data_IF_600278575133
#
_entry.id   IF_600278575133
#
_cell.length_a   1.000
_cell.length_b   1.000
_cell.length_c   1.000
_cell.angle_alpha   90.00
_cell.angle_beta   90.00
_cell.angle_gamma   90.00
#
_symmetry.space_group_name_H-M   'P 1'
#
loop_
_entity.id
_entity.type
_entity.pdbx_description
1 polymer ?
#
# COMPACT_ATOMS: atom_id res chain seq x y z
N UNK A 1 -49.11 42.01 -31.16
CA UNK A 1 -47.95 41.48 -31.20
C UNK A 1 -47.41 41.17 -29.94
N UNK A 2 -48.77 40.98 -28.57
CA UNK A 2 -48.29 40.66 -27.33
C UNK A 2 -48.79 39.52 -26.75
N UNK A 3 -49.33 39.07 -27.48
CA UNK A 3 -50.68 38.18 -27.57
C UNK A 3 -50.11 36.37 -27.59
N UNK A 4 -48.48 36.08 -27.42
CA UNK A 4 -48.14 35.11 -27.86
C UNK A 4 -46.63 34.55 -26.60
N UNK A 5 -46.82 35.25 -25.25
CA UNK A 5 -45.89 35.15 -23.67
C UNK A 5 -47.16 34.48 -23.11
N UNK A 6 -48.56 34.89 -23.00
CA UNK A 6 -49.31 34.16 -22.02
C UNK A 6 -49.87 32.85 -21.64
N UNK A 7 -49.28 32.43 -23.18
CA UNK A 7 -50.05 31.18 -23.48
C UNK A 7 -49.35 30.07 -23.13
N UNK A 8 -47.88 30.18 -22.74
CA UNK A 8 -46.76 29.39 -22.49
C UNK A 8 -46.56 28.55 -20.92
N UNK A 9 -47.03 29.55 -20.02
CA UNK A 9 -46.72 29.40 -18.52
C UNK A 9 -47.91 28.78 -18.23
N UNK A 10 -49.07 28.69 -18.82
CA UNK A 10 -50.25 28.11 -18.00
C UNK A 10 -50.25 26.19 -18.27
N UNK A 11 -49.18 26.30 -19.35
CA UNK A 11 -49.00 24.55 -19.67
C UNK A 11 -47.86 24.41 -18.72
N UNK A 12 -47.54 24.76 -18.11
CA UNK A 12 -46.41 24.41 -16.53
C UNK A 12 -46.76 24.00 -15.55
N UNK A 13 -47.75 24.17 -14.70
CA UNK A 13 -48.53 24.20 -13.56
C UNK A 13 -49.04 22.93 -13.73
N UNK A 14 -49.98 22.52 -14.44
CA UNK A 14 -50.84 21.15 -14.55
C UNK A 14 -50.17 20.21 -14.47
N UNK A 15 -48.74 19.60 -15.02
CA UNK A 15 -48.05 18.44 -14.64
C UNK A 15 -47.51 18.39 -13.50
N UNK A 16 -47.12 19.02 -12.92
CA UNK A 16 -46.25 18.64 -11.35
C UNK A 16 -47.28 18.62 -10.24
N UNK A 17 -49.06 17.91 -10.32
CA UNK A 17 -49.37 17.22 -9.48
C UNK A 17 -50.13 16.09 -9.47
N UNK A 18 -49.47 15.35 -9.82
CA UNK A 18 -49.82 13.35 -10.47
C UNK A 18 -48.80 13.24 -9.22
N UNK A 19 -47.59 13.37 -9.68
CA UNK A 19 -46.42 12.39 -9.10
C UNK A 19 -46.28 12.49 -7.94
N UNK A 20 -46.53 13.51 -6.80
CA UNK A 20 -46.10 13.83 -5.34
C UNK A 20 -47.61 13.07 -4.62
N UNK A 21 -48.80 12.67 -5.70
CA UNK A 21 -49.56 11.63 -5.03
C UNK A 21 -49.22 10.31 -4.24
N UNK A 22 -48.31 9.78 -5.47
CA UNK A 22 -47.89 8.06 -5.67
C UNK A 22 -46.42 7.92 -4.68
N UNK A 23 -45.66 8.94 -4.11
CA UNK A 23 -44.99 9.10 -2.97
C UNK A 23 -45.41 8.95 -2.27
N UNK A 24 -46.62 9.81 -1.86
CA UNK A 24 -46.99 9.21 -0.31
C UNK A 24 -47.57 8.44 0.03
N UNK A 25 -47.64 7.19 -1.00
CA UNK A 25 -48.76 6.01 -0.70
C UNK A 25 -47.68 4.82 -0.26
N UNK A 26 -46.65 5.13 -0.72
CA UNK A 26 -45.21 3.76 -0.13
C UNK A 26 -44.42 4.22 1.20
N UNK A 27 -44.51 5.41 1.89
CA UNK A 27 -44.09 5.27 3.10
C UNK A 27 -44.87 4.85 4.03
N UNK A 28 -46.20 4.26 3.75
CA UNK A 28 -47.19 3.48 5.01
C UNK A 28 -47.03 2.33 5.29
N UNK A 29 -46.36 1.31 4.18
CA UNK A 29 -46.47 0.21 3.84
C UNK A 29 -44.92 -0.27 4.48
N UNK A 30 -43.69 0.06 4.77
CA UNK A 30 -42.54 -0.24 5.33
C UNK A 30 -42.61 -0.60 6.58
N UNK A 31 -43.27 -0.30 7.26
CA UNK A 31 -43.53 -0.11 9.43
C UNK A 31 -44.35 -1.24 9.95
N UNK A 32 -44.88 -1.98 8.68
CA UNK A 32 -45.72 -3.58 9.48
C UNK A 32 -45.10 -4.67 9.32
N UNK A 33 -44.07 -4.67 9.41
CA UNK A 33 -43.47 -5.86 9.62
C UNK A 33 -41.85 -5.87 9.95
N UNK A 34 -42.64 -5.19 11.63
CA UNK A 34 -41.44 -5.86 12.50
C UNK A 34 -42.35 -5.96 13.69
N UNK A 35 -42.95 -6.48 14.16
CA UNK A 35 -44.31 -6.62 15.14
C UNK A 35 -44.79 -7.83 15.20
N UNK A 36 -44.36 -8.89 14.75
CA UNK A 36 -44.87 -10.07 14.43
C UNK A 36 -43.94 -11.53 14.50
N UNK A 37 -42.86 -11.05 15.28
CA UNK A 37 -41.99 -12.10 15.47
C UNK A 37 -41.61 -11.92 17.46
N UNK A 38 -43.10 -12.55 18.01
CA UNK A 38 -42.85 -12.43 20.26
C UNK A 38 -41.72 -13.88 20.21
N UNK A 39 -40.73 -13.68 20.94
CA UNK A 39 -40.16 -14.66 21.31
C UNK A 39 -40.80 -14.95 22.57
N UNK A 40 -41.41 -16.18 23.08
CA UNK A 40 -42.07 -16.58 24.43
C UNK A 40 -41.18 -16.79 25.40
N UNK A 41 -41.46 -16.82 26.67
CA UNK A 41 -40.62 -16.48 27.67
C UNK A 41 -40.92 -18.25 28.79
N UNK A 42 -40.49 -19.50 28.17
CA UNK A 42 -40.53 -20.46 29.33
C UNK A 42 -39.31 -21.23 28.56
N UNK A 43 -38.19 -21.13 29.58
CA UNK A 43 -37.84 -22.39 30.54
C UNK A 43 -37.16 -21.92 31.69
N UNK A 44 -37.44 -21.86 33.33
CA UNK A 44 -36.56 -21.90 34.17
C UNK A 44 -37.25 -22.58 35.46
N UNK A 45 -36.89 -23.81 35.57
CA UNK A 45 -36.58 -24.30 36.69
C UNK A 45 -36.02 -25.48 36.57
N UNK A 46 -35.60 -25.77 38.05
CA UNK A 46 -34.09 -27.18 38.00
C UNK A 46 -32.96 -27.57 37.84
N UNK A 47 -31.93 -27.86 38.35
CA UNK A 47 -32.09 -28.79 39.48
C UNK A 47 -30.88 -27.40 40.62
N UNK A 48 -31.38 -27.19 41.42
CA UNK A 48 -30.18 -27.08 42.61
C UNK A 48 -30.01 -28.42 43.12
N UNK A 49 -28.81 -28.31 43.36
CA UNK A 49 -27.81 -29.24 44.69
C UNK A 49 -26.87 -28.66 44.43
N UNK A 50 -25.55 -28.08 45.08
CA UNK A 50 -24.83 -28.91 46.67
C UNK A 50 -23.30 -29.67 45.99
N UNK A 51 -22.63 -29.88 46.59
CA UNK A 51 -21.92 -28.95 48.00
C UNK A 51 -20.51 -28.21 47.61
N UNK A 52 -20.00 -27.26 48.29
CA UNK A 52 -18.78 -26.73 48.88
C UNK A 52 -17.60 -27.11 48.59
N UNK A 53 -16.55 -26.10 49.20
CA UNK A 53 -15.48 -25.80 49.58
C UNK A 53 -14.19 -27.00 49.26
N UNK A 54 -12.90 -26.15 49.35
CA UNK A 54 -12.81 -25.57 50.09
C UNK A 54 -11.05 -24.42 49.31
N UNK A 55 -10.95 -23.32 49.43
CA UNK A 55 -9.90 -22.60 49.24
C UNK A 55 -8.51 -22.82 49.36
N UNK A 56 -7.54 -21.82 48.45
CA UNK A 56 -6.21 -21.57 49.04
C UNK A 56 -4.91 -21.76 49.07
N UNK A 57 -3.58 -21.30 48.46
CA UNK A 57 -2.34 -21.95 48.94
C UNK A 57 -1.82 -23.01 47.23
N UNK A 58 -0.41 -22.64 47.27
CA UNK A 58 0.75 -21.69 47.90
C UNK A 58 2.10 -22.14 47.78
N UNK A 59 2.88 -21.98 47.19
CA UNK A 59 4.25 -22.38 47.46
C UNK A 59 4.44 -23.37 46.60
N UNK A 60 5.91 -23.91 46.18
CA UNK A 60 6.67 -23.65 45.28
C UNK A 60 8.08 -24.54 45.74
N UNK A 61 8.87 -24.69 44.92
CA UNK A 61 10.21 -25.50 44.88
C UNK A 61 9.92 -26.86 44.18
N UNK A 62 10.18 -27.17 43.25
CA UNK A 62 11.98 -27.58 42.70
C UNK A 62 12.84 -28.69 43.07
N UNK A 63 12.59 -29.48 42.00
CA UNK A 63 13.69 -30.77 41.84
C UNK A 63 13.40 -31.38 40.40
N UNK A 64 14.49 -31.97 39.95
CA UNK A 64 15.88 -31.64 39.20
C UNK A 64 16.16 -32.97 38.71
N UNK A 65 16.92 -33.34 37.13
CA UNK A 65 17.35 -34.34 36.91
C UNK A 65 16.74 -35.38 36.01
N UNK A 66 17.09 -36.21 34.74
CA UNK A 66 18.33 -35.98 34.17
C UNK A 66 18.17 -36.80 33.06
N UNK A 67 19.00 -36.17 31.49
CA UNK A 67 19.48 -37.41 31.38
C UNK A 67 19.12 -37.94 29.77
N UNK A 68 19.55 -37.55 28.27
CA UNK A 68 19.70 -38.43 27.39
C UNK A 68 19.96 -39.51 27.34
N UNK A 69 19.48 -40.55 26.63
CA UNK A 69 19.80 -40.39 24.87
C UNK A 69 18.96 -41.29 24.16
N UNK A 70 19.07 -40.97 22.99
CA UNK A 70 19.02 -41.94 21.92
C UNK A 70 19.40 -43.86 22.00
N UNK A 71 18.90 -44.08 21.26
CA UNK A 71 19.74 -44.91 19.87
C UNK A 71 18.69 -45.19 18.65
N UNK A 72 19.66 -45.67 17.51
CA UNK A 72 19.14 -46.34 16.60
C UNK A 72 18.40 -46.74 15.78
N UNK A 73 18.51 -47.82 14.15
CA UNK A 73 18.34 -47.55 13.20
C UNK A 73 18.15 -48.83 12.42
N UNK A 74 17.21 -49.57 11.70
CA UNK A 74 17.22 -50.24 11.26
C UNK A 74 15.81 -50.85 10.25
N UNK A 75 15.30 -51.68 8.99
CA UNK A 75 16.92 -51.43 8.35
C UNK A 75 16.28 -52.51 6.70
N UNK A 76 16.42 -52.51 5.91
CA UNK A 76 15.78 -52.88 4.33
C UNK A 76 14.28 -52.65 3.52
N UNK A 77 14.57 -52.68 2.37
CA UNK A 77 14.30 -53.37 1.73
C UNK A 77 13.31 -54.38 0.94
N UNK A 78 12.73 -54.76 0.51
CA UNK A 78 12.77 -55.49 -0.48
C UNK A 78 11.77 -55.47 -1.78
N UNK A 79 11.77 -56.46 -3.03
CA UNK A 79 11.16 -56.22 -4.34
C UNK A 79 10.83 -57.49 -5.10
N UNK A 80 9.87 -57.25 -5.88
CA UNK A 80 9.41 -57.85 -7.40
C UNK A 80 8.71 -57.41 -8.22
N UNK A 81 8.37 -57.16 -9.73
CA UNK A 81 8.78 -58.77 -10.45
C UNK A 81 7.19 -59.14 -10.72
N UNK A 82 6.94 -59.20 -11.88
CA UNK A 82 7.45 -59.46 -13.25
C UNK A 82 6.57 -59.23 -14.57
N UNK A 83 7.09 -59.11 -15.78
CA UNK A 83 6.01 -59.42 -17.04
C UNK A 83 5.41 -59.19 -17.67
N UNK A 84 4.67 -59.04 -18.27
CA UNK A 84 5.82 -59.25 -20.02
C UNK A 84 5.28 -59.58 -21.26
N UNK A 85 5.63 -59.13 -22.64
CA UNK A 85 5.01 -59.70 -23.73
C UNK A 85 4.35 -58.55 -24.48
N UNK A 86 3.88 -58.48 -26.11
CA UNK A 86 5.46 -58.60 -27.02
C UNK A 86 5.74 -58.88 -28.66
N UNK A 87 6.26 -57.98 -29.48
CA UNK A 87 5.94 -57.95 -31.07
C UNK A 87 6.89 -57.00 -31.42
N UNK A 88 7.60 -56.72 -32.51
CA UNK A 88 7.90 -57.50 -34.12
C UNK A 88 7.20 -57.25 -34.89
N UNK A 89 7.92 -56.72 -36.10
CA UNK A 89 9.18 -56.44 -36.45
C UNK A 89 9.38 -55.67 -38.12
N UNK A 90 10.23 -55.43 -39.05
CA UNK A 90 12.07 -55.76 -38.69
C UNK A 90 12.43 -54.63 -40.07
N UNK A 91 13.74 -54.46 -40.16
CA UNK A 91 14.39 -53.99 -41.05
C UNK A 91 14.66 -53.37 -42.50
N UNK A 92 15.42 -53.38 -43.87
CA UNK A 92 16.91 -52.80 -43.28
C UNK A 92 17.60 -52.14 -44.77
N UNK A 93 18.41 -51.27 -44.40
CA UNK A 93 19.34 -50.89 -45.16
C UNK A 93 19.50 -50.42 -47.06
N UNK A 94 20.68 -49.78 -47.21
CA UNK A 94 21.75 -49.98 -47.76
C UNK A 94 22.62 -48.72 -47.96
N UNK A 95 24.02 -48.81 -48.04
CA UNK A 95 25.02 -47.95 -48.40
C UNK A 95 25.80 -48.49 -49.54
N UNK A 96 27.47 -48.27 -49.65
CA UNK A 96 28.31 -46.80 -49.35
C UNK A 96 28.69 -46.29 -50.79
N UNK A 97 29.72 -45.00 -50.48
CA UNK A 97 31.19 -44.68 -50.56
C UNK A 97 31.19 -43.45 -50.39
N UNK A 98 32.58 -43.04 -50.73
CA UNK A 98 33.72 -43.72 -49.96
C UNK A 98 34.85 -42.11 -50.15
N UNK A 99 35.78 -41.94 -49.93
CA UNK A 99 37.17 -40.88 -50.06
C UNK A 99 37.08 -39.75 -48.80
N UNK A 100 37.29 -39.40 -48.03
CA UNK A 100 39.37 -39.58 -47.82
C UNK A 100 39.79 -38.04 -48.05
N UNK A 101 40.49 -37.31 -47.56
CA UNK A 101 41.44 -37.39 -46.30
C UNK A 101 41.66 -36.42 -44.99
N UNK A 102 42.36 -36.76 -44.49
CA UNK A 102 42.45 -36.51 -42.92
C UNK A 102 43.73 -35.08 -42.99
N UNK A 103 43.63 -33.88 -42.03
CA UNK A 103 44.41 -33.80 -41.15
C UNK A 103 44.23 -32.02 -40.06
N UNK A 104 44.14 -32.56 -38.69
CA UNK A 104 44.63 -31.37 -37.94
C UNK A 104 43.83 -29.88 -37.86
N UNK A 105 42.73 -30.13 -36.73
CA UNK A 105 43.38 -28.99 -35.47
C UNK A 105 43.48 -27.66 -35.94
N UNK A 106 42.45 -26.72 -35.51
CA UNK A 106 42.61 -26.04 -34.67
C UNK A 106 40.87 -26.01 -33.82
N UNK A 107 40.78 -25.50 -32.48
CA UNK A 107 39.82 -25.23 -31.53
C UNK A 107 39.62 -24.14 -30.73
N UNK A 108 38.29 -23.17 -31.73
CA UNK A 108 37.81 -22.39 -30.96
C UNK A 108 36.12 -22.47 -30.68
N UNK A 109 35.21 -22.82 -29.76
CA UNK A 109 34.38 -22.76 -29.83
C UNK A 109 33.77 -21.42 -29.63
N UNK A 110 32.99 -20.80 -30.80
CA UNK A 110 32.32 -19.50 -30.64
C UNK A 110 30.92 -19.80 -29.99
N UNK A 111 30.65 -19.14 -28.28
CA UNK A 111 29.67 -19.82 -28.11
C UNK A 111 28.29 -18.74 -29.40
N UNK A 112 27.20 -19.34 -29.44
CA UNK A 112 26.17 -18.24 -29.88
C UNK A 112 25.46 -17.58 -28.70
N UNK A 113 25.43 -16.69 -28.62
CA UNK A 113 24.70 -15.71 -27.83
C UNK A 113 23.61 -15.42 -28.53
N UNK A 114 22.37 -15.97 -28.29
CA UNK A 114 21.16 -15.43 -28.86
C UNK A 114 20.96 -13.78 -28.59
N UNK A 115 21.36 -13.15 -29.70
CA UNK A 115 21.27 -11.62 -29.71
C UNK A 115 19.79 -11.35 -30.37
N UNK A 116 18.88 -10.81 -29.33
CA UNK A 116 17.71 -10.38 -29.28
C UNK A 116 18.12 -8.99 -30.53
N UNK A 117 17.19 -9.27 -31.71
CA UNK A 117 17.33 -8.19 -32.38
C UNK A 117 16.54 -6.99 -32.36
N UNK A 118 17.90 -5.78 -31.95
CA UNK A 118 17.75 -4.28 -32.59
C UNK A 118 16.29 -3.38 -31.55
N UNK A 119 16.12 -3.41 -30.35
CA UNK A 119 15.89 -2.02 -29.67
C UNK A 119 16.92 -0.84 -30.38
N UNK A 120 15.70 -0.14 -31.09
CA UNK A 120 17.11 1.04 -31.78
C UNK A 120 17.67 2.10 -30.76
N UNK A 121 18.90 2.08 -30.06
CA UNK A 121 19.36 2.77 -28.97
C UNK A 121 19.26 4.67 -29.53
N UNK A 122 18.43 5.01 -30.41
CA UNK A 122 18.39 6.44 -31.23
C UNK A 122 17.15 7.01 -30.93
N UNK A 123 16.00 6.67 -29.93
CA UNK A 123 15.22 7.48 -30.00
C UNK A 123 14.71 7.44 -28.00
N UNK A 124 15.53 7.02 -27.22
CA UNK A 124 15.05 7.02 -25.63
C UNK A 124 15.21 8.43 -25.50
N UNK A 125 15.21 9.31 -26.36
CA UNK A 125 15.37 10.77 -25.89
C UNK A 125 14.71 11.56 -24.33
N UNK A 126 15.20 11.54 -23.33
CA UNK A 126 14.91 12.47 -22.02
C UNK A 126 13.56 11.88 -21.46
N UNK A 127 13.39 10.68 -21.52
CA UNK A 127 11.75 10.76 -20.70
C UNK A 127 12.07 9.42 -19.59
N UNK A 128 11.57 10.04 -18.59
CA UNK A 128 11.80 9.69 -17.16
C UNK A 128 11.03 10.22 -16.09
N UNK A 129 10.90 9.29 -14.87
CA UNK A 129 9.89 9.86 -13.81
C UNK A 129 10.72 10.07 -12.82
N UNK A 130 10.69 11.52 -12.04
CA UNK A 130 11.99 12.19 -11.10
C UNK A 130 11.95 12.09 -9.93
N UNK A 131 12.58 11.74 -8.89
CA UNK A 131 12.01 11.74 -7.36
C UNK A 131 11.87 12.98 -6.64
N UNK A 132 10.92 13.74 -6.55
CA UNK A 132 11.04 15.14 -6.26
C UNK A 132 11.13 15.31 -4.66
N UNK A 133 10.84 13.98 -3.58
CA UNK A 133 10.80 14.43 -2.49
C UNK A 133 11.28 12.30 -1.77
N UNK A 134 12.20 12.52 -0.41
CA UNK A 134 12.59 11.15 -0.32
C UNK A 134 12.56 11.23 1.45
N UNK A 135 12.11 10.08 2.10
CA UNK A 135 12.33 10.39 2.90
C UNK A 135 12.88 8.97 3.60
N UNK A 136 14.18 8.78 4.70
CA UNK A 136 14.49 7.23 4.50
C UNK A 136 15.58 7.15 2.96
N UNK A 137 15.56 5.89 3.42
CA UNK A 137 16.83 5.57 2.02
C UNK A 137 15.51 4.17 0.65
N UNK A 138 16.01 4.29 -0.08
CA UNK A 138 15.46 3.42 -1.56
C UNK A 138 16.71 3.21 -1.95
N UNK A 139 16.74 2.24 -2.51
CA UNK A 139 17.60 1.50 -3.94
C UNK A 139 16.90 1.87 -6.02
N UNK A 140 18.36 2.13 -6.02
CA UNK A 140 17.58 1.76 -7.53
C UNK A 140 18.55 0.81 -8.62
N UNK A 141 17.24 -0.26 -9.35
CA UNK A 141 18.20 -0.93 -10.26
C UNK A 141 18.15 -0.12 -11.40
N UNK A 142 19.41 -0.23 -12.05
CA UNK A 142 19.55 0.38 -13.44
C UNK A 142 19.62 -0.77 -14.63
N UNK A 143 19.03 -0.71 -15.96
CA UNK A 143 19.72 -1.03 -17.28
C UNK A 143 20.65 -1.78 -17.44
N UNK A 144 21.54 -1.23 -16.37
CA UNK A 144 23.22 -2.08 -16.52
C UNK A 144 23.39 -2.75 -15.46
N UNK A 145 21.67 -3.58 -14.70
CA UNK A 145 21.97 -4.28 -13.55
C UNK A 145 22.70 -3.63 -12.84
N UNK A 146 23.24 -2.02 -12.15
CA UNK A 146 23.71 -2.00 -10.98
C UNK A 146 22.77 -1.16 -10.18
N UNK A 147 23.05 -1.53 -8.97
CA UNK A 147 22.31 -0.78 -7.90
C UNK A 147 22.96 0.28 -7.27
N UNK A 148 21.95 1.40 -7.47
CA UNK A 148 22.52 3.05 -6.91
C UNK A 148 21.40 3.54 -5.23
N UNK A 149 21.79 3.97 -4.47
CA UNK A 149 20.95 4.66 -3.85
C UNK A 149 20.70 5.76 -4.34
N UNK A 150 18.82 5.95 -4.17
CA UNK A 150 18.01 6.95 -4.39
C UNK A 150 18.38 8.46 -3.86
N UNK A 151 18.28 9.09 -4.56
CA UNK A 151 18.31 10.41 -4.28
C UNK A 151 16.91 11.92 -4.93
N UNK A 152 16.74 12.87 -4.04
CA UNK A 152 16.13 13.75 -4.86
C UNK A 152 16.73 14.26 -6.09
N UNK A 153 15.61 14.32 -6.95
CA UNK A 153 16.47 14.71 -8.45
C UNK A 153 16.63 13.62 -9.41
N UNK A 154 17.02 12.12 -8.51
CA UNK A 154 17.30 10.50 -9.51
C UNK A 154 16.23 10.70 -10.55
N UNK A 155 16.41 9.76 -11.37
CA UNK A 155 15.50 9.78 -12.93
C UNK A 155 15.28 8.37 -12.80
N UNK A 156 14.13 7.51 -13.24
CA UNK A 156 13.57 6.59 -13.42
C UNK A 156 13.01 6.91 -14.87
N UNK A 157 14.17 5.71 -15.69
CA UNK A 157 13.60 5.64 -17.11
C UNK A 157 12.90 3.78 -16.97
N UNK A 158 12.68 3.87 -18.18
CA UNK A 158 11.27 2.15 -18.96
C UNK A 158 12.44 1.03 -18.60
N UNK A 159 11.92 -0.41 -18.21
CA UNK A 159 13.07 -1.00 -17.71
C UNK A 159 13.65 -0.74 -16.47
N UNK A 160 13.92 0.36 -15.64
CA UNK A 160 14.32 0.33 -13.91
C UNK A 160 13.74 0.22 -13.27
N UNK A 161 13.91 0.12 -11.98
CA UNK A 161 13.06 -0.62 -10.76
C UNK A 161 13.51 0.30 -9.76
N UNK A 162 12.42 0.44 -9.18
CA UNK A 162 12.96 1.18 -7.52
C UNK A 162 12.52 0.23 -6.52
N UNK A 163 13.14 0.22 -5.09
CA UNK A 163 12.68 -0.47 -3.93
C UNK A 163 12.79 0.65 -3.16
N UNK A 164 11.87 0.58 -2.10
CA UNK A 164 12.09 1.29 -0.60
C UNK A 164 12.57 0.65 0.73
N UNK A 165 13.22 1.58 1.18
CA UNK A 165 13.31 0.35 2.60
C UNK A 165 12.40 0.86 3.91
N UNK A 166 12.24 0.30 5.10
CA UNK A 166 11.74 0.09 6.10
C UNK A 166 11.86 1.87 6.38
N UNK A 167 10.54 2.20 7.12
CA UNK A 167 10.43 3.57 7.55
C UNK A 167 10.89 4.58 6.58
N UNK A 168 10.62 4.14 5.16
CA UNK A 168 11.12 4.98 4.00
C UNK A 168 10.09 5.79 3.12
N UNK A 169 9.95 6.41 2.78
CA UNK A 169 8.98 6.90 1.76
C UNK A 169 9.37 7.92 0.35
N UNK A 170 8.56 7.66 -0.90
CA UNK A 170 9.09 8.93 -1.86
C UNK A 170 7.92 9.03 -3.03
N UNK A 171 8.29 10.31 -3.54
CA UNK A 171 7.28 10.98 -4.21
C UNK A 171 8.01 10.81 -5.57
N UNK A 172 7.33 10.48 -6.39
CA UNK A 172 8.25 10.84 -7.99
C UNK A 172 6.99 11.51 -8.78
N UNK A 173 7.50 11.95 -9.24
CA UNK A 173 7.02 12.93 -10.81
C UNK A 173 6.74 12.65 -11.96
N UNK A 174 5.63 12.55 -12.91
CA UNK A 174 5.73 12.61 -14.41
C UNK A 174 6.12 13.54 -14.88
N UNK A 175 6.02 13.08 -16.46
CA UNK A 175 6.10 14.72 -17.32
C UNK A 175 4.70 15.41 -17.54
N UNK A 176 3.98 14.48 -17.44
CA UNK A 176 2.14 15.39 -17.69
C UNK A 176 1.67 15.57 -15.97
N UNK A 177 2.80 15.66 -15.07
CA UNK A 177 2.26 16.13 -13.62
C UNK A 177 1.46 15.35 -12.59
N UNK A 178 1.40 14.33 -12.79
CA UNK A 178 1.11 13.07 -12.14
C UNK A 178 2.02 12.62 -11.25
N UNK A 179 1.38 12.83 -10.17
CA UNK A 179 2.50 12.31 -9.23
C UNK A 179 2.01 10.79 -8.23
N UNK A 180 2.73 10.02 -7.84
CA UNK A 180 2.84 9.06 -7.71
C UNK A 180 3.49 9.07 -6.34
N UNK A 181 3.38 8.39 -4.79
CA UNK A 181 4.16 8.01 -3.56
C UNK A 181 4.10 6.79 -3.12
N UNK A 182 5.38 6.51 -3.08
CA UNK A 182 5.56 5.02 -3.07
C UNK A 182 6.00 4.75 -1.10
N UNK A 183 5.03 4.38 -0.01
CA UNK A 183 5.34 3.96 0.98
C UNK A 183 6.83 2.84 1.51
N UNK A 184 6.57 2.44 2.33
CA UNK A 184 7.99 1.81 2.78
C UNK A 184 8.14 0.49 2.23
N UNK A 185 9.20 -0.23 2.36
CA UNK A 185 9.05 -1.72 1.51
C UNK A 185 8.59 -2.28 0.14
N UNK A 186 8.65 -1.13 -0.66
CA UNK A 186 7.51 -0.82 -1.85
C UNK A 186 8.44 -1.36 -2.75
N UNK A 187 8.22 -2.02 -4.04
CA UNK A 187 9.06 -2.02 -5.18
C UNK A 187 8.12 -2.03 -6.43
N UNK A 188 8.35 -0.66 -7.66
CA UNK A 188 8.10 -0.66 -8.88
C UNK A 188 9.07 -0.85 -9.74
N UNK A 189 8.68 -1.53 -10.86
CA UNK A 189 9.74 -1.45 -12.44
C UNK A 189 8.56 -0.58 -13.07
N UNK A 190 9.51 0.36 -13.60
CA UNK A 190 8.71 1.36 -14.97
C UNK A 190 8.60 0.71 -16.37
N UNK A 191 7.40 -0.01 -16.37
CA UNK A 191 7.26 -0.57 -17.58
C UNK A 191 7.39 0.18 -18.98
N UNK A 192 6.68 0.94 -18.48
CA UNK A 192 6.37 2.44 -19.42
C UNK A 192 6.77 3.90 -18.77
N UNK A 193 7.45 5.17 -19.87
CA UNK A 193 7.41 5.69 -19.12
C UNK A 193 7.20 6.90 -20.41
N UNK A 194 6.06 8.48 -20.12
CA UNK A 194 6.39 9.42 -21.13
C UNK A 194 7.00 10.18 -21.32
N UNK A 195 7.64 10.83 -21.93
CA UNK A 195 8.57 12.11 -22.60
C UNK A 195 7.39 13.06 -22.74
N UNK A 196 6.01 13.24 -22.80
CA UNK A 196 5.46 14.81 -23.05
C UNK A 196 4.13 14.45 -22.22
N UNK A 197 3.71 15.31 -21.98
CA UNK A 197 2.51 15.75 -21.09
C UNK A 197 1.20 15.31 -21.87
N UNK A 198 1.20 15.16 -23.23
CA UNK A 198 0.22 14.86 -23.98
C UNK A 198 -0.40 13.69 -25.10
N UNK A 199 1.28 13.04 -24.82
CA UNK A 199 1.03 11.58 -25.38
C UNK A 199 1.49 10.41 -24.64
N UNK A 200 1.75 9.20 -25.21
CA UNK A 200 2.10 8.28 -24.80
C UNK A 200 1.47 7.45 -23.24
N UNK A 201 1.94 6.05 -23.00
CA UNK A 201 2.04 5.75 -22.12
C UNK A 201 2.93 5.89 -20.37
N UNK A 202 2.36 5.76 -19.10
CA UNK A 202 3.45 6.10 -17.95
C UNK A 202 2.67 4.52 -17.46
N UNK A 203 3.29 3.57 -17.50
CA UNK A 203 2.74 2.18 -17.04
C UNK A 203 4.15 1.36 -15.78
N UNK A 204 3.69 1.54 -14.82
CA UNK A 204 4.24 0.92 -13.67
C UNK A 204 3.85 -0.14 -12.95
N UNK A 205 4.42 -1.22 -12.66
CA UNK A 205 4.36 -2.48 -12.27
C UNK A 205 5.06 -2.43 -10.77
N UNK A 206 4.06 -2.61 -9.70
CA UNK A 206 3.92 -3.01 -8.47
C UNK A 206 3.75 -4.44 -8.17
N UNK A 207 5.15 -4.46 -7.74
CA UNK A 207 5.51 -6.02 -7.22
C UNK A 207 5.87 -6.23 -5.56
N UNK A 208 5.71 -5.14 -4.65
CA UNK A 208 5.41 -5.34 -3.84
C UNK A 208 4.75 -3.88 -3.11
N UNK A 209 4.89 -4.04 -2.13
CA UNK A 209 3.99 -3.05 -1.02
C UNK A 209 2.84 -1.92 -1.59
N UNK A 210 2.68 -0.56 -1.32
CA UNK A 210 1.93 0.22 -1.88
C UNK A 210 2.77 1.36 -2.42
N UNK A 211 1.12 2.03 -3.59
CA UNK A 211 1.68 2.89 -4.21
C UNK A 211 0.21 3.87 -4.15
N UNK A 212 0.55 5.40 -3.84
CA UNK A 212 -0.50 5.95 -3.88
C UNK A 212 -0.31 7.00 -5.38
N UNK A 213 -1.28 7.57 -6.14
CA UNK A 213 -1.33 7.73 -7.77
C UNK A 213 -2.43 8.68 -7.82
N UNK A 214 -1.94 10.58 -7.52
CA UNK A 214 -2.63 11.67 -8.38
C UNK A 214 -2.37 11.33 -9.58
N UNK A 215 -3.39 11.17 -10.67
CA UNK A 215 -3.35 11.12 -11.68
C UNK A 215 -3.65 12.71 -12.57
N UNK A 216 -3.07 13.38 -13.16
CA UNK A 216 -3.59 14.62 -13.87
C UNK A 216 -4.67 14.19 -14.66
N UNK A 217 -5.78 15.14 -15.31
CA UNK A 217 -6.83 14.36 -16.02
C UNK A 217 -6.44 15.04 -17.18
N UNK A 218 -6.06 13.51 -18.14
CA UNK A 218 -5.12 13.70 -19.48
C UNK A 218 -6.32 14.06 -20.65
N UNK A 219 -6.10 14.87 -21.50
CA UNK A 219 -6.69 15.93 -22.44
C UNK A 219 -6.37 15.10 -23.62
N UNK A 220 -5.49 14.18 -24.04
CA UNK A 220 -5.39 13.91 -25.81
C UNK A 220 -5.69 12.46 -25.69
N UNK A 221 -5.61 12.13 -26.77
CA UNK A 221 -6.02 10.83 -27.85
C UNK A 221 -4.96 9.76 -27.33
N UNK A 222 -4.81 8.44 -26.60
CA UNK A 222 -3.75 7.50 -26.29
C UNK A 222 -2.95 8.03 -25.29
N UNK A 223 -3.09 8.89 -24.67
CA UNK A 223 -2.59 9.07 -23.23
C UNK A 223 -3.32 8.03 -21.81
N UNK A 224 -2.46 7.44 -21.48
CA UNK A 224 -2.89 6.85 -20.19
C UNK A 224 -2.18 6.74 -19.34
N UNK A 225 -2.72 6.45 -17.76
CA UNK A 225 -1.81 6.03 -16.82
C UNK A 225 -2.06 4.55 -16.14
N UNK A 226 -1.45 3.54 -16.48
CA UNK A 226 -1.50 2.36 -15.58
C UNK A 226 -0.58 1.88 -14.87
N UNK A 227 -1.29 1.25 -13.63
CA UNK A 227 -0.74 -0.04 -12.59
C UNK A 227 -1.01 -1.30 -12.31
N UNK A 228 0.23 -2.04 -12.62
CA UNK A 228 -0.27 -3.46 -12.80
C UNK A 228 0.47 -4.17 -11.59
N UNK A 229 -0.28 -5.61 -10.61
CA UNK A 229 0.20 -6.06 -9.86
C UNK A 229 0.23 -7.38 -10.59
N UNK A 230 0.51 -8.27 -9.72
CA UNK A 230 0.26 -9.35 -10.52
C UNK A 230 -0.63 -10.49 -10.40
N UNK A 231 -2.24 -9.85 -10.32
CA UNK A 231 -3.22 -10.29 -10.21
C UNK A 231 -4.13 -9.25 -10.99
N UNK A 232 -4.11 -8.04 -10.97
CA UNK A 232 -4.84 -7.18 -12.08
C UNK A 232 -3.91 -5.86 -12.58
N UNK A 233 -4.75 -5.02 -13.73
CA UNK A 233 -4.30 -4.31 -14.27
C UNK A 233 -5.27 -2.75 -13.76
N UNK A 234 -5.10 -1.94 -13.40
CA UNK A 234 -5.21 -0.59 -13.13
C UNK A 234 -5.01 0.32 -14.40
N UNK A 235 -6.33 1.01 -15.21
CA UNK A 235 -6.28 1.75 -15.76
C UNK A 235 -6.94 2.86 -15.48
N UNK A 236 -6.13 4.03 -15.74
CA UNK A 236 -7.00 5.40 -14.94
C UNK A 236 -6.28 6.67 -15.65
N UNK A 237 -7.70 7.75 -15.85
CA UNK A 237 -7.69 8.87 -16.40
C UNK A 237 -8.47 10.07 -15.32
N UNK A 238 -7.44 10.69 -14.91
CA UNK A 238 -8.01 11.62 -13.99
C UNK A 238 -7.96 11.42 -12.80
N UNK A 239 -7.82 10.84 -11.99
CA UNK A 239 -7.83 9.82 -10.38
C UNK A 239 -7.18 10.29 -9.53
N UNK A 240 -7.13 10.15 -8.14
CA UNK A 240 -6.72 9.99 -6.97
C UNK A 240 -7.01 8.25 -6.64
N UNK A 241 -6.12 7.17 -6.51
CA UNK A 241 -6.24 6.00 -5.97
C UNK A 241 -5.22 5.48 -5.53
N UNK A 242 -5.12 4.26 -4.82
CA UNK A 242 -4.11 3.55 -4.46
C UNK A 242 -4.48 2.28 -5.27
N UNK A 243 -2.85 1.37 -5.12
CA UNK A 243 -2.58 0.41 -5.66
C UNK A 243 -1.94 -0.35 -4.63
N UNK A 244 -2.01 -1.91 -3.70
CA UNK A 244 -1.41 -2.28 -3.19
C UNK A 244 -1.21 -3.68 -3.66
N UNK A 245 0.19 -4.63 -3.50
CA UNK A 245 0.84 -5.65 -3.62
C UNK A 245 1.00 -6.65 -2.22
N UNK A 246 0.78 -7.42 -1.79
CA UNK A 246 0.60 -8.65 -0.78
C UNK A 246 1.76 -9.62 -1.85
N UNK A 247 2.83 -9.83 -2.01
CA UNK A 247 3.72 -11.14 -2.24
C UNK A 247 3.34 -12.39 -1.54
N UNK A 248 3.43 -12.11 -0.03
CA UNK A 248 2.80 -14.04 0.70
C UNK A 248 1.47 -14.08 0.75
N UNK A 249 0.71 -12.90 0.86
CA UNK A 249 -0.71 -13.51 0.72
C UNK A 249 -1.10 -13.64 -0.92
N UNK A 250 0.04 -13.04 -1.68
CA UNK A 250 -0.49 -12.98 -3.66
C UNK A 250 -1.37 -12.16 -3.71
N UNK A 251 -2.03 -11.08 -2.63
CA UNK A 251 -3.00 -10.39 -3.05
C UNK A 251 -2.87 -9.16 -3.32
N UNK A 252 -3.84 -8.31 -4.52
CA UNK A 252 -3.47 -7.35 -5.22
C UNK A 252 -4.87 -6.60 -4.45
N UNK A 253 -4.66 -5.27 -4.14
CA UNK A 253 -5.49 -4.41 -3.72
C UNK A 253 -5.97 -3.35 -4.55
N UNK A 254 -6.82 -1.85 -4.81
CA UNK A 254 -7.01 -0.99 -5.17
C UNK A 254 -8.19 -0.50 -4.32
N UNK A 255 -8.19 0.75 -4.35
CA UNK A 255 -8.72 1.81 -3.86
C UNK A 255 -9.13 3.17 -4.57
N UNK A 256 -10.33 3.78 -4.64
CA UNK A 256 -10.62 4.88 -5.44
C UNK A 256 -10.98 5.92 -4.50
N UNK A 257 -9.88 6.85 -4.40
CA UNK A 257 -10.47 7.61 -3.58
C UNK A 257 -11.45 9.66 -4.26
N UNK A 258 -10.74 9.53 -5.27
CA UNK A 258 -11.35 10.75 -6.61
C UNK A 258 -11.84 10.22 -7.74
N UNK A 259 -12.50 9.95 -8.05
CA UNK A 259 -12.98 9.55 -10.01
C UNK A 259 -13.27 8.29 -10.54
N UNK A 260 -12.45 7.54 -11.03
CA UNK A 260 -13.21 6.22 -12.06
C UNK A 260 -11.34 5.63 -11.96
N UNK A 261 -11.50 4.66 -11.72
CA UNK A 261 -10.30 3.52 -12.46
C UNK A 261 -11.12 2.12 -13.12
N UNK A 262 -11.05 2.09 -14.45
CA UNK A 262 -10.83 0.56 -14.95
C UNK A 262 -9.98 -0.43 -14.67
N UNK A 263 -10.11 -1.59 -13.41
CA UNK A 263 -9.80 -2.69 -12.99
C UNK A 263 -10.13 -4.06 -14.10
N UNK A 264 -8.80 -4.58 -14.25
CA UNK A 264 -9.01 -5.83 -14.98
C UNK A 264 -7.90 -7.01 -14.47
N UNK A 265 -8.77 -8.27 -14.83
CA UNK A 265 -7.80 -9.51 -15.07
C UNK A 265 -8.49 -10.27 -15.76
N UNK A 266 -7.29 -10.70 -16.37
CA UNK A 266 -7.38 -11.72 -17.37
C UNK A 266 -8.51 -11.48 -18.85
N UNK A 267 -9.62 -11.49 -18.61
CA UNK A 267 -10.88 -10.46 -20.29
C UNK A 267 -11.87 -10.20 -19.48
N UNK A 268 -11.62 -10.01 -17.91
CA UNK A 268 -12.93 -9.44 -17.38
C UNK A 268 -11.99 -8.19 -16.93
N UNK A 269 -13.14 -7.31 -17.41
CA UNK A 269 -12.57 -5.87 -16.30
C UNK A 269 -14.02 -5.19 -15.78
N UNK A 270 -14.20 -4.17 -14.58
CA UNK A 270 -14.95 -3.70 -14.07
C UNK A 270 -14.22 -1.86 -13.60
N UNK A 271 -15.45 -1.11 -13.52
CA UNK A 271 -15.26 0.00 -13.38
C UNK A 271 -15.28 0.24 -12.01
N UNK A 272 -14.58 0.68 -10.72
CA UNK A 272 -14.22 1.20 -9.77
C UNK A 272 -14.69 2.49 -9.75
N UNK A 273 -15.47 2.86 -9.08
CA UNK A 273 -16.20 4.45 -8.88
C UNK A 273 -15.71 4.58 -7.43
N UNK A 274 -15.39 5.81 -7.62
CA UNK A 274 -15.00 6.95 -6.26
C UNK A 274 -15.45 5.72 -4.73
N UNK A 275 -15.18 5.76 -3.97
CA UNK A 275 -15.42 5.07 -2.27
C UNK A 275 -15.66 4.04 -2.79
N UNK A 276 -15.08 3.24 -3.82
CA UNK A 276 -15.22 1.81 -3.66
C UNK A 276 -13.63 1.16 -3.99
N UNK A 277 -13.42 -0.36 -3.59
CA UNK A 277 -12.12 -0.67 -3.42
C UNK A 277 -12.79 -1.85 -3.92
N UNK A 278 -11.52 -2.84 -4.67
CA UNK A 278 -11.21 -3.77 -4.98
C UNK A 278 -10.13 -4.98 -4.59
N UNK A 279 -10.35 -6.16 -3.50
CA UNK A 279 -9.45 -7.09 -3.12
C UNK A 279 -9.66 -8.22 -4.36
N UNK A 280 -8.35 -8.73 -4.71
CA UNK A 280 -7.68 -10.37 -5.90
C UNK A 280 -6.66 -10.78 -5.29
N UNK A 281 -6.88 -11.97 -4.52
CA UNK A 281 -5.81 -12.88 -5.23
C UNK A 281 -5.66 -13.87 -5.83
N UNK A 282 -4.14 -13.77 -6.55
CA UNK A 282 -4.03 -14.26 -7.47
C UNK A 282 -4.64 -15.76 -7.87
N UNK A 283 -4.73 -16.43 -6.96
CA UNK A 283 -5.56 -17.53 -7.61
C UNK A 283 -6.83 -17.30 -7.28
N UNK A 284 -7.47 -16.27 -7.44
CA UNK A 284 -9.12 -16.53 -7.34
C UNK A 284 -9.50 -15.70 -8.60
N UNK A 285 -10.78 -15.91 -9.03
CA UNK A 285 -11.66 -15.44 -10.66
C UNK A 285 -12.50 -14.72 -10.04
N UNK A 286 -12.72 -13.08 -10.32
CA UNK A 286 -13.61 -12.67 -10.03
C UNK A 286 -13.71 -11.03 -9.40
N UNK A 287 -13.85 -9.87 -10.25
CA UNK A 287 -13.75 -8.96 -9.71
C UNK A 287 -15.21 -8.33 -9.31
N UNK A 288 -15.20 -8.19 -7.88
CA UNK A 288 -16.10 -7.88 -6.67
C UNK A 288 -15.59 -6.66 -6.15
N UNK A 289 -16.17 -4.99 -6.47
CA UNK A 289 -15.89 -4.20 -5.96
C UNK A 289 -16.49 -4.27 -4.50
N UNK A 290 -15.91 -3.60 -3.99
CA UNK A 290 -16.73 -3.02 -2.48
C UNK A 290 -16.23 -1.59 -2.19
N UNK A 291 -17.54 -1.17 -1.00
CA UNK A 291 -17.39 0.13 -0.66
C UNK A 291 -16.59 0.56 0.74
N UNK A 292 -15.43 1.28 0.71
CA UNK A 292 -14.69 1.60 1.67
C UNK A 292 -14.99 2.31 2.77
N UNK A 293 -14.14 2.60 3.76
CA UNK A 293 -14.11 2.64 4.90
C UNK A 293 -14.77 4.38 4.92
N UNK A 294 -15.99 5.20 5.32
CA UNK A 294 -15.36 6.53 5.70
C UNK A 294 -14.36 7.10 6.43
N UNK A 295 -14.22 8.60 6.00
CA UNK A 295 -13.72 9.15 7.11
C UNK A 295 -13.44 8.80 8.39
N UNK A 296 -12.60 9.16 9.00
CA UNK A 296 -11.95 9.18 10.82
C UNK A 296 -12.60 10.73 10.65
N UNK A 297 -13.26 11.15 11.74
CA UNK A 297 -13.51 12.81 12.14
C UNK A 297 -12.07 12.72 13.40
N UNK A 298 -11.05 13.08 13.10
CA UNK A 298 -10.22 13.50 13.77
C UNK A 298 -10.23 15.12 15.00
N UNK A 299 -10.19 14.44 16.34
CA UNK A 299 -10.55 15.57 17.29
C UNK A 299 -9.92 17.01 16.87
N UNK A 300 -11.05 18.31 17.30
CA UNK A 300 -10.17 19.77 16.97
C UNK A 300 -8.71 19.49 17.64
N UNK A 301 -7.72 20.24 16.80
CA UNK A 301 -6.46 20.30 16.94
C UNK A 301 -6.03 21.79 16.93
N UNK A 302 -4.91 22.47 18.05
CA UNK A 302 -4.78 23.86 18.05
C UNK A 302 -4.16 24.17 16.64
N UNK A 303 -4.40 25.02 15.89
CA UNK A 303 -3.97 25.42 15.07
C UNK A 303 -2.24 25.70 14.53
N UNK A 304 -1.53 26.12 15.72
CA UNK A 304 0.07 26.31 16.49
C UNK A 304 0.49 25.19 17.23
N UNK A 305 0.73 24.38 17.43
CA UNK A 305 1.81 23.63 18.52
C UNK A 305 3.13 23.39 18.84
N UNK A 306 3.06 23.93 20.33
CA UNK A 306 4.70 24.66 20.66
C UNK A 306 5.44 23.31 21.73
N UNK A 307 5.10 22.52 21.45
CA UNK A 307 5.66 21.07 22.73
C UNK A 307 5.14 19.88 22.32
N UNK A 308 6.41 19.14 22.39
CA UNK A 308 5.83 17.16 22.58
C UNK A 308 5.92 17.11 24.05
N UNK A 309 5.32 15.76 23.51
CA UNK A 309 4.97 15.01 22.42
C UNK A 309 3.41 16.11 21.23
N UNK A 310 3.19 15.56 20.44
CA UNK A 310 2.17 16.15 20.04
C UNK A 310 0.97 15.10 19.70
N UNK A 311 -0.26 15.01 20.54
CA UNK A 311 -1.52 13.76 20.93
C UNK A 311 -2.30 14.23 19.65
N UNK A 312 -2.44 13.38 18.98
CA UNK A 312 -3.55 13.35 17.67
C UNK A 312 -4.69 12.17 18.10
N UNK A 313 -5.85 12.69 17.87
CA UNK A 313 -6.96 11.27 18.40
C UNK A 313 -8.00 11.61 17.32
N UNK A 314 -8.74 10.75 17.14
CA UNK A 314 -9.92 10.20 16.16
C UNK A 314 -10.85 9.81 16.79
N UNK A 315 -12.22 9.72 16.32
CA UNK A 315 -13.45 8.82 16.64
C UNK A 315 -13.35 7.25 15.95
N UNK A 316 -13.44 6.41 16.62
CA UNK A 316 -13.39 5.10 16.75
C UNK A 316 -14.80 4.62 15.13
N UNK A 317 -14.59 3.86 14.35
CA UNK A 317 -14.78 3.41 13.14
C UNK A 317 -15.36 1.86 12.83
N UNK A 318 -16.83 1.86 12.92
CA UNK A 318 -16.35 0.15 12.77
C UNK A 318 -16.31 -0.68 11.20
N UNK A 319 -15.95 -1.53 11.91
CA UNK A 319 -15.17 -2.61 10.43
C UNK A 319 -13.74 -2.70 10.52
N UNK A 320 -13.15 -1.24 11.07
CA UNK A 320 -11.32 -1.09 10.84
C UNK A 320 -10.88 -2.46 11.78
N UNK A 321 -10.06 -2.49 11.45
CA UNK A 321 -8.89 -3.55 11.88
C UNK A 321 -7.52 -2.83 12.33
N UNK A 322 -6.88 -1.92 11.59
CA UNK A 322 -5.89 -0.82 11.55
C UNK A 322 -6.27 0.32 11.51
N UNK A 323 -5.95 1.78 11.85
CA UNK A 323 -5.62 2.75 11.16
C UNK A 323 -4.29 3.11 10.85
N UNK A 324 -4.10 3.78 9.35
CA UNK A 324 -2.77 4.69 8.98
C UNK A 324 -3.04 5.63 9.40
N UNK A 325 -2.32 6.38 9.77
CA UNK A 325 -2.29 8.13 10.13
C UNK A 325 -0.79 8.49 9.19
N UNK A 326 -1.05 9.29 9.04
CA UNK A 326 0.03 9.87 7.53
C UNK A 326 0.38 11.76 7.79
N UNK A 327 1.91 12.15 7.69
CA UNK A 327 2.19 13.15 7.82
C UNK A 327 2.77 13.65 6.56
N UNK A 328 2.25 14.79 5.99
CA UNK A 328 3.15 15.73 4.46
C UNK A 328 3.42 16.76 4.93
N UNK A 329 4.72 17.06 4.90
CA UNK A 329 4.80 18.70 4.31
C UNK A 329 5.07 19.57 3.10
N UNK A 330 4.99 20.09 2.41
CA UNK A 330 5.20 21.65 1.24
C UNK A 330 4.22 21.53 1.07
N UNK A 331 4.07 22.72 -0.15
CA UNK A 331 3.11 23.45 -0.27
C UNK A 331 1.62 22.73 -1.06
N UNK A 332 2.49 21.39 -1.73
CA UNK A 332 0.99 20.75 -2.54
C UNK A 332 0.93 19.35 -1.17
N UNK A 333 1.10 19.31 -0.08
CA UNK A 333 1.05 17.87 0.71
C UNK A 333 1.79 16.86 -0.02
N UNK A 334 2.93 17.07 -1.14
CA UNK A 334 3.44 16.42 -1.63
C UNK A 334 4.99 15.52 -1.23
N UNK A 335 5.14 15.92 0.44
CA UNK A 335 6.14 15.19 0.69
C UNK A 335 6.14 14.55 2.36
N UNK A 336 5.59 13.19 2.17
CA UNK A 336 5.69 12.08 3.38
C UNK A 336 6.26 12.28 3.76
N UNK A 337 6.32 12.70 5.75
CA UNK A 337 7.51 12.67 6.58
C UNK A 337 7.34 11.33 7.49
N UNK A 338 6.09 11.23 7.40
CA UNK A 338 5.88 9.60 8.60
C UNK A 338 4.77 9.52 7.69
N UNK A 339 4.35 7.93 7.79
CA UNK A 339 3.81 6.99 7.60
C UNK A 339 3.41 5.97 8.49
N UNK A 340 2.13 5.84 9.07
CA UNK A 340 2.43 4.89 10.75
C UNK A 340 0.99 4.29 10.83
N UNK A 341 1.40 2.78 11.16
CA UNK A 341 -0.27 2.43 11.71
C UNK A 341 -0.04 1.93 13.18
N UNK A 342 -1.63 2.63 13.73
CA UNK A 342 -1.93 2.32 15.15
C UNK A 342 -3.19 1.13 15.21
N UNK A 343 -2.81 0.54 15.76
CA UNK A 343 -4.44 -0.41 16.46
C UNK A 343 -5.19 0.26 17.16
N UNK A 344 -4.84 1.43 18.23
CA UNK A 344 -5.95 2.42 18.45
C UNK A 344 -5.85 3.80 17.41
N UNK A 345 -7.17 4.73 18.29
CA UNK A 345 -7.48 5.92 18.00
C UNK A 345 -6.60 6.82 18.28
N UNK A 346 -5.56 7.23 18.96
CA UNK A 346 -4.61 7.99 19.54
C UNK A 346 -3.45 7.92 19.45
N UNK A 347 -2.86 8.69 18.19
CA UNK A 347 -1.23 8.71 18.26
C UNK A 347 -0.35 9.73 18.74
N UNK A 348 0.57 9.76 19.26
CA UNK A 348 2.29 10.31 19.87
C UNK A 348 2.86 10.43 18.99
N UNK A 349 3.25 11.46 18.51
CA UNK A 349 4.57 12.17 17.87
C UNK A 349 5.38 12.98 18.42
N UNK A 350 6.72 13.07 17.74
CA UNK A 350 7.97 13.55 18.33
C UNK A 350 9.01 13.93 17.62
N UNK A 351 10.11 14.70 17.78
CA UNK A 351 11.03 14.46 16.68
C UNK A 351 10.71 15.00 15.19
N UNK A 352 9.62 15.88 15.20
CA UNK A 352 9.21 16.41 13.51
C UNK A 352 10.09 18.01 13.79
N UNK A 353 10.82 18.37 12.59
CA UNK A 353 10.85 19.97 12.66
C UNK A 353 10.03 20.71 12.90
N UNK A 354 10.27 22.06 12.95
CA UNK A 354 9.27 22.96 12.58
C UNK A 354 9.10 23.55 11.22
N UNK A 355 7.54 24.04 11.23
CA UNK A 355 6.85 23.95 9.92
C UNK A 355 5.14 23.51 9.78
N UNK A 356 4.99 23.32 8.61
CA UNK A 356 4.02 23.37 8.41
C UNK A 356 2.99 21.79 7.97
N UNK A 357 2.39 21.34 8.34
CA UNK A 357 1.89 20.06 8.58
C UNK A 357 0.46 19.61 8.06
N UNK A 358 0.12 18.84 6.71
CA UNK A 358 -1.17 17.91 6.96
C UNK A 358 -0.97 16.77 7.14
N UNK A 359 -1.96 16.20 8.50
CA UNK A 359 -1.80 15.24 9.31
C UNK A 359 -3.35 14.44 8.59
N UNK A 360 -3.44 13.03 7.96
CA UNK A 360 -4.18 12.35 7.33
C UNK A 360 -4.22 11.19 7.97
N UNK A 361 -5.55 10.73 8.48
CA UNK A 361 -5.67 9.34 8.54
C UNK A 361 -7.24 8.60 8.36
N UNK A 362 -6.56 7.13 8.24
CA UNK A 362 -7.76 6.72 7.82
C UNK A 362 -8.00 5.43 8.50
N UNK A 363 -9.24 5.00 8.58
CA UNK A 363 -9.57 3.34 8.66
C UNK A 363 -9.37 2.40 7.64
N UNK A 364 -8.36 0.94 7.95
CA UNK A 364 -8.33 0.30 7.00
C UNK A 364 -9.42 -1.41 7.44
N UNK A 365 -10.04 -1.99 6.70
CA UNK A 365 -10.50 -2.82 6.83
C UNK A 365 -9.88 -4.52 7.36
N UNK A 366 -10.83 -5.32 7.26
CA UNK A 366 -9.97 -6.59 8.04
C UNK A 366 -9.55 -7.35 6.24
N UNK A 367 -9.88 -6.82 5.23
CA UNK A 367 -9.01 -7.54 4.10
C UNK A 367 -7.95 -6.29 3.12
N UNK A 368 -7.10 -5.24 4.23
CA UNK A 368 -6.41 -4.37 3.99
C UNK A 368 -7.02 -3.57 2.85
N UNK A 369 -8.52 -3.11 2.64
CA UNK A 369 -8.36 -1.99 2.05
C UNK A 369 -8.89 -0.50 3.25
N UNK A 370 -7.93 0.33 2.59
CA UNK A 370 -8.10 2.09 3.07
C UNK A 370 -9.31 2.29 2.59
N UNK A 371 -9.92 3.13 3.80
CA UNK A 371 -10.95 4.08 3.78
C UNK A 371 -10.42 5.36 3.17
N UNK A 372 -11.98 6.34 3.48
CA UNK A 372 -11.15 7.33 3.36
C UNK A 372 -10.60 8.33 3.85
N UNK A 373 -9.86 9.70 3.64
CA UNK A 373 -8.95 9.91 4.98
C UNK A 373 -9.19 10.84 5.55
N UNK A 374 -10.02 11.15 6.74
CA UNK A 374 -10.24 12.52 7.41
C UNK A 374 -8.97 13.40 7.63
N UNK A 375 -8.66 14.80 7.22
CA UNK A 375 -7.56 15.64 7.20
C UNK A 375 -7.97 16.76 8.34
N UNK A 376 -6.66 17.30 8.99
CA UNK A 376 -6.30 18.20 9.53
C UNK A 376 -5.04 19.03 9.17
N UNK A 377 -4.93 20.25 9.36
CA UNK A 377 -3.43 21.59 9.03
C UNK A 377 -3.38 21.45 10.79
N UNK A 378 -2.18 21.84 10.50
CA UNK A 378 -1.19 22.63 11.83
C UNK A 378 0.30 22.73 11.32
N UNK A 379 0.24 24.46 11.63
CA UNK A 379 1.70 24.45 11.82
C UNK A 379 2.67 23.99 13.36
N UNK A 380 3.82 23.10 13.41
CA UNK A 380 4.69 22.99 14.54
C UNK A 380 5.61 24.09 14.30
N UNK A 381 5.76 25.09 15.77
CA UNK A 381 6.53 25.69 16.27
C UNK A 381 6.88 25.56 17.75
N UNK A 382 8.19 24.78 17.74
CA UNK A 382 8.71 24.19 19.27
C UNK A 382 9.41 25.65 19.71
N UNK A 383 9.40 26.39 20.55
CA UNK A 383 10.75 27.35 20.83
C UNK A 383 11.42 26.53 21.27
N UNK A 384 13.28 27.45 20.73
CA UNK A 384 14.39 26.29 21.39
C UNK A 384 14.30 26.22 22.71
N UNK A 385 14.97 25.45 23.56
CA UNK A 385 14.94 25.14 24.84
C UNK A 385 16.37 26.45 25.19
N UNK A 386 16.09 27.16 26.16
CA UNK A 386 16.77 28.03 26.80
C UNK A 386 17.91 27.30 27.06
N UNK A 387 19.09 27.34 26.81
CA UNK A 387 20.70 27.29 27.96
C UNK A 387 20.83 27.58 28.81
N UNK A 388 20.63 26.99 29.66
CA UNK A 388 20.53 27.56 31.12
C UNK A 388 22.57 27.79 30.96
N UNK A 389 22.84 29.10 30.92
CA UNK A 389 23.80 29.92 31.45
C UNK A 389 24.48 29.72 32.71
N UNK A 390 25.22 28.59 33.02
CA UNK A 390 25.67 28.21 34.25
C UNK A 390 26.82 29.76 34.41
N UNK A 391 26.30 30.50 35.14
CA UNK A 391 27.08 31.23 35.90
C UNK A 391 28.41 31.35 36.37
N UNK A 392 29.68 31.83 35.53
CA UNK A 392 30.77 31.22 36.25
C UNK A 392 31.04 31.11 38.05
N UNK A 393 31.12 30.16 38.44
CA UNK A 393 31.44 30.11 39.93
C UNK A 393 32.68 31.20 40.24
N UNK A 394 32.38 31.83 40.83
CA UNK A 394 33.68 32.93 41.23
C UNK A 394 34.66 31.91 41.94
N UNK A 395 35.89 32.40 42.09
CA UNK A 395 36.87 31.14 42.84
C UNK A 395 36.67 32.32 44.34
N UNK A 396 36.57 31.67 45.59
CA UNK A 396 36.00 32.22 46.47
C UNK A 396 37.35 32.84 47.33
N UNK A 397 37.58 34.25 47.39
CA UNK A 397 38.96 34.82 48.18
C UNK A 397 39.31 34.73 49.28
N UNK A 398 38.67 33.54 50.28
CA UNK A 398 39.01 33.62 51.42
C UNK A 398 40.78 33.64 51.73
N UNK A 399 40.84 34.39 51.99
CA UNK A 399 42.44 34.52 52.25
C UNK A 399 42.62 33.61 54.22
N UNK A 400 43.01 32.82 53.85
CA UNK A 400 43.97 32.39 54.80
C UNK A 400 44.90 33.12 54.88
N UNK A 401 45.44 33.68 55.25
CA UNK A 401 46.50 34.18 55.95
C UNK A 401 47.83 33.29 57.15
N UNK A 402 48.48 32.29 56.56
CA UNK A 402 49.72 32.10 56.86
C UNK A 402 50.24 32.77 57.76
N UNK A 403 49.99 33.19 59.03
CA UNK A 403 50.86 34.32 59.61
C UNK A 403 52.22 33.44 60.65
N UNK A 404 53.41 33.59 59.95
CA UNK A 404 55.04 33.08 60.43
C UNK A 404 55.41 33.69 62.00
N UNK A 405 54.95 32.58 63.18
CA UNK A 405 55.62 32.88 64.88
C UNK A 405 55.81 31.65 64.61
N UNK A 406 56.64 31.79 65.62
CA UNK A 406 58.00 31.71 65.42
C UNK A 406 58.58 32.02 67.06
N UNK A 407 58.60 31.04 67.70
CA UNK A 407 59.65 30.71 68.84
C UNK A 407 59.41 29.54 69.36
#
# INVERSE_FOLDING_TARGET
MKDQITEKENAFLVGKRRDILIIALFIFTGIAIWYFFGVDDQDRKQAQQTNTVTQQGGYAQNTRSQNTPSPDSDVKQDASQATGSQTVAQNAANQPSSSSSAANTDNSQQSEVLTHPHLKEGALQNTYAEVVYLQGEALKYTLKGTVEPVKKGSQFYAGERIATEPNSSLTLRFADRSTAILSEQSEVLFEEVKGSATSGASVLKLTKGQLESRVTKQKGFGAKYEVRTPAMQLAVRGTIFEASFDPESKTSRAVVLEGIVEASQDMQSVELNQGFGLVIQQSQAGLSPSPILPAPSINPVEPVLKQFPLLFGWNVLSRVSQYQLQLFTGKNADQLVLDHWYRGNIASINGLSNGDYLLRVRGVDKNGLGGFYGETRFTLDVPPIPMMTLDPISPNKDKTTASIIGH
#
